data_IF_256986949946
#
_entry.id   IF_256986949946
#
_cell.length_a   1.000
_cell.length_b   1.000
_cell.length_c   1.000
_cell.angle_alpha   90.00
_cell.angle_beta   90.00
_cell.angle_gamma   90.00
#
_symmetry.space_group_name_H-M   'P 1'
#
loop_
_entity.id
_entity.type
_entity.pdbx_description
1 polymer ?
#
# COMPACT_ATOMS: atom_id res chain seq x y z
N UNK A 1 26.31 -33.52 -3.10
CA UNK A 1 26.49 -33.14 -4.81
C UNK A 1 26.03 -34.82 -5.19
N UNK A 2 24.69 -35.24 -6.13
CA UNK A 2 24.25 -36.50 -5.90
C UNK A 2 24.38 -36.44 -7.39
N UNK A 3 25.57 -37.51 -7.96
CA UNK A 3 26.16 -37.81 -9.00
C UNK A 3 24.88 -39.16 -10.02
N UNK A 4 24.84 -38.74 -11.37
CA UNK A 4 23.90 -39.55 -12.04
C UNK A 4 22.12 -39.83 -11.40
N UNK A 5 21.63 -38.72 -11.23
CA UNK A 5 20.13 -39.07 -10.71
C UNK A 5 19.20 -38.95 -12.03
N UNK A 6 18.67 -39.95 -12.31
CA UNK A 6 17.77 -40.46 -13.80
C UNK A 6 16.31 -40.44 -13.03
N UNK A 7 15.12 -40.63 -13.89
CA UNK A 7 13.48 -40.59 -13.39
C UNK A 7 13.22 -39.95 -12.14
N UNK A 8 13.52 -38.76 -11.83
CA UNK A 8 12.69 -37.67 -11.12
C UNK A 8 11.86 -37.37 -11.92
N UNK A 9 10.72 -37.59 -10.86
CA UNK A 9 9.26 -36.75 -11.78
C UNK A 9 8.91 -35.44 -10.68
N UNK A 10 8.59 -34.56 -10.79
CA UNK A 10 8.16 -33.15 -9.96
C UNK A 10 7.33 -33.01 -10.53
N UNK A 11 6.17 -33.28 -9.48
CA UNK A 11 4.62 -32.65 -9.72
C UNK A 11 4.12 -31.23 -8.27
N UNK A 12 3.35 -30.67 -8.67
CA UNK A 12 3.11 -29.58 -8.20
C UNK A 12 4.36 -28.33 -7.91
N UNK A 13 5.36 -28.29 -9.04
CA UNK A 13 6.26 -27.12 -8.53
C UNK A 13 6.21 -25.71 -9.37
N UNK A 14 6.65 -24.87 -8.46
CA UNK A 14 6.90 -23.28 -9.37
C UNK A 14 8.42 -23.02 -9.86
N UNK A 15 8.56 -23.50 -10.94
CA UNK A 15 9.96 -23.26 -11.56
C UNK A 15 9.78 -21.60 -11.40
N UNK A 16 10.87 -21.15 -10.52
CA UNK A 16 11.72 -19.85 -10.82
C UNK A 16 12.83 -19.93 -11.85
N UNK A 17 12.65 -19.42 -13.04
CA UNK A 17 14.26 -19.25 -13.79
C UNK A 17 14.83 -17.79 -13.14
N UNK A 18 15.84 -18.14 -12.67
CA UNK A 18 16.49 -16.99 -12.70
C UNK A 18 18.12 -17.10 -13.71
N UNK A 19 17.81 -17.65 -14.71
CA UNK A 19 18.99 -17.84 -15.88
C UNK A 19 19.13 -16.36 -16.43
N UNK A 20 20.44 -16.00 -16.38
CA UNK A 20 20.91 -14.55 -16.74
C UNK A 20 21.03 -15.04 -18.49
N UNK A 21 19.72 -14.93 -19.03
CA UNK A 21 19.56 -14.43 -20.11
C UNK A 21 19.29 -12.99 -20.44
N UNK A 22 20.48 -12.93 -21.28
CA UNK A 22 21.07 -11.23 -21.52
C UNK A 22 19.54 -10.50 -21.88
N UNK A 23 18.44 -10.56 -21.37
CA UNK A 23 17.13 -9.67 -21.91
C UNK A 23 15.99 -10.42 -20.84
N UNK A 24 15.86 -10.53 -19.60
CA UNK A 24 14.71 -10.81 -18.77
C UNK A 24 14.74 -9.05 -18.75
N UNK A 25 13.25 -8.72 -19.03
CA UNK A 25 12.27 -7.41 -18.91
C UNK A 25 12.22 -6.97 -17.52
N UNK A 26 12.04 -8.27 -16.54
CA UNK A 26 12.04 -7.93 -14.89
C UNK A 26 13.41 -7.54 -14.40
N UNK A 27 14.21 -7.81 -14.77
CA UNK A 27 15.78 -7.72 -14.40
C UNK A 27 15.70 -6.03 -14.66
N UNK A 28 15.10 -5.23 -15.88
CA UNK A 28 14.88 -3.77 -15.70
C UNK A 28 14.30 -3.21 -15.07
N UNK A 29 13.01 -3.51 -14.56
CA UNK A 29 12.16 -3.69 -13.33
C UNK A 29 13.13 -2.94 -12.17
N UNK A 30 13.69 -4.54 -11.66
CA UNK A 30 13.94 -4.53 -10.50
C UNK A 30 14.84 -3.76 -10.52
N UNK A 31 16.07 -3.05 -11.39
CA UNK A 31 16.92 -1.83 -11.21
C UNK A 31 16.67 -0.97 -11.61
N UNK A 32 14.97 -0.71 -11.81
CA UNK A 32 14.63 0.67 -11.27
C UNK A 32 13.45 0.77 -10.36
N UNK A 33 13.77 -0.27 -9.48
CA UNK A 33 12.71 -0.42 -8.20
C UNK A 33 13.68 0.25 -7.17
N UNK A 34 12.96 0.24 -6.13
CA UNK A 34 13.65 0.95 -4.83
C UNK A 34 13.18 -0.30 -3.86
N UNK A 35 14.12 -1.21 -3.70
CA UNK A 35 14.46 -2.12 -2.73
C UNK A 35 14.00 -1.32 -1.01
N UNK A 36 14.43 -0.51 -0.78
CA UNK A 36 14.59 0.10 0.42
C UNK A 36 13.10 0.45 0.59
N UNK A 37 12.46 0.90 -0.40
CA UNK A 37 10.62 0.77 0.21
C UNK A 37 9.57 0.04 0.11
N UNK A 38 10.27 -1.57 0.28
CA UNK A 38 9.54 -2.46 0.71
C UNK A 38 9.68 -2.92 2.15
N UNK A 39 8.70 -3.52 2.66
CA UNK A 39 8.07 -3.41 4.38
C UNK A 39 8.91 -4.23 4.87
N UNK A 40 9.45 -5.13 4.04
CA UNK A 40 10.80 -6.41 4.58
C UNK A 40 12.18 -5.93 4.72
N UNK A 41 12.54 -4.49 4.02
CA UNK A 41 13.47 -3.93 3.42
C UNK A 41 14.40 -3.82 5.09
N UNK A 42 16.13 -4.23 4.65
CA UNK A 42 16.60 -4.60 5.81
C UNK A 42 17.18 -2.41 5.94
N UNK A 43 16.88 -1.54 5.58
CA UNK A 43 16.24 -0.26 5.61
C UNK A 43 15.24 0.15 7.10
N UNK A 44 14.30 -0.96 7.14
CA UNK A 44 12.80 -1.00 7.61
C UNK A 44 13.53 -1.27 8.93
N UNK A 45 14.55 -2.54 9.06
CA UNK A 45 14.50 -3.19 10.28
C UNK A 45 15.17 -2.04 11.46
N UNK A 46 15.42 -1.43 11.37
CA UNK A 46 15.69 0.02 12.33
C UNK A 46 14.17 0.77 12.92
N UNK A 47 13.41 0.95 12.03
CA UNK A 47 12.57 1.97 12.47
C UNK A 47 11.37 0.84 13.43
N UNK A 48 11.68 -0.55 13.41
CA UNK A 48 10.73 -0.88 14.58
C UNK A 48 11.00 -0.60 16.11
N UNK A 49 12.10 0.15 16.10
CA UNK A 49 12.53 0.08 17.58
C UNK A 49 11.92 1.15 18.45
N UNK A 50 10.78 2.27 17.96
CA UNK A 50 10.64 3.06 18.63
C UNK A 50 9.13 3.49 18.57
N UNK A 51 8.81 3.34 19.97
CA UNK A 51 7.41 4.26 20.56
C UNK A 51 6.50 4.04 19.79
N UNK A 52 5.15 2.68 19.63
CA UNK A 52 4.15 2.92 20.43
C UNK A 52 3.27 1.99 21.59
N UNK A 53 2.74 2.79 22.24
CA UNK A 53 2.25 1.78 23.37
C UNK A 53 1.80 0.13 22.57
N UNK A 54 1.87 -0.95 23.13
CA UNK A 54 1.36 -2.40 22.63
C UNK A 54 -0.22 -2.18 22.72
N UNK A 55 -0.67 -1.70 23.28
CA UNK A 55 -2.41 -1.64 23.82
C UNK A 55 -2.94 -0.84 22.97
N UNK A 56 -2.36 0.01 22.16
CA UNK A 56 -3.33 1.31 21.22
C UNK A 56 -3.32 1.16 20.30
N UNK A 57 -2.62 -0.30 19.52
CA UNK A 57 -2.42 -0.25 17.97
C UNK A 57 -3.11 -1.76 17.89
N UNK A 58 -3.07 -2.79 18.38
CA UNK A 58 -3.48 -3.74 18.48
C UNK A 58 -4.72 -3.72 18.16
N UNK A 59 -5.62 -3.19 18.73
CA UNK A 59 -7.15 -2.91 18.18
C UNK A 59 -7.36 -2.47 16.56
N UNK A 60 -6.10 -1.84 15.81
CA UNK A 60 -6.05 -0.92 14.85
C UNK A 60 -5.42 -2.06 14.09
N UNK A 61 -4.59 -2.63 14.25
CA UNK A 61 -4.29 -3.76 13.37
C UNK A 61 -5.46 -5.34 13.14
N UNK A 62 -5.62 -5.39 14.14
CA UNK A 62 -7.46 -6.36 14.52
C UNK A 62 -7.82 -5.96 13.55
N UNK A 63 -8.62 -4.53 13.35
CA UNK A 63 -9.78 -3.98 12.74
C UNK A 63 -8.94 -3.99 11.06
N UNK A 64 -7.69 -3.23 10.91
CA UNK A 64 -7.32 -3.44 9.26
C UNK A 64 -7.46 -4.78 9.33
N UNK A 65 -6.85 -6.22 9.52
CA UNK A 65 -6.90 -7.45 9.04
C UNK A 65 -8.48 -7.84 9.16
N UNK A 66 -9.22 -7.31 9.80
CA UNK A 66 -10.72 -7.85 9.95
C UNK A 66 -11.08 -7.04 8.33
N UNK A 67 -10.83 -5.85 8.14
CA UNK A 67 -11.43 -5.05 6.79
C UNK A 67 -10.48 -5.85 5.74
N UNK A 68 -9.06 -6.52 5.56
CA UNK A 68 -8.89 -7.29 4.54
C UNK A 68 -9.60 -8.38 4.35
N UNK A 69 -9.90 -8.78 5.47
CA UNK A 69 -10.73 -9.87 5.39
C UNK A 69 -12.26 -10.02 4.70
N UNK A 70 -12.68 -8.57 5.38
CA UNK A 70 -14.28 -8.63 4.92
C UNK A 70 -14.48 -7.05 4.04
N UNK A 71 -13.83 -6.92 3.29
CA UNK A 71 -13.88 -5.45 2.42
C UNK A 71 -15.32 -5.03 2.55
N UNK A 72 -15.16 -4.03 2.75
CA UNK A 72 -16.91 -3.07 2.50
C UNK A 72 -16.38 -2.09 1.90
N UNK A 73 -15.43 -2.24 1.33
CA UNK A 73 -14.46 -1.12 0.21
C UNK A 73 -13.06 -1.34 0.02
N UNK A 74 -12.87 -1.13 -0.97
CA UNK A 74 -11.50 -1.22 -1.88
C UNK A 74 -10.21 -0.63 -1.69
N UNK A 75 -10.52 0.24 -0.75
CA UNK A 75 -9.63 1.78 -0.31
C UNK A 75 -9.70 1.59 0.52
N UNK A 76 -8.84 1.95 1.59
CA UNK A 76 -8.51 2.47 3.44
C UNK A 76 -7.98 3.45 3.23
N UNK A 77 -8.11 4.59 3.67
CA UNK A 77 -7.28 5.65 3.82
C UNK A 77 -6.76 6.00 4.99
N UNK A 78 -5.73 5.54 5.98
CA UNK A 78 -5.59 6.42 7.44
C UNK A 78 -4.80 8.23 7.05
N UNK A 79 -5.17 8.70 7.86
CA UNK A 79 -5.18 10.39 8.05
C UNK A 79 -3.76 10.56 9.23
N UNK A 80 -2.77 10.75 8.75
CA UNK A 80 -1.93 11.09 10.30
C UNK A 80 0.08 9.88 10.06
N UNK A 81 0.59 10.48 10.93
CA UNK A 81 2.04 10.23 11.00
C UNK A 81 2.28 8.63 11.40
N UNK A 82 1.38 7.90 10.71
CA UNK A 82 1.03 6.57 10.87
C UNK A 82 2.68 5.25 10.50
N UNK A 83 3.54 5.74 10.00
CA UNK A 83 4.07 4.72 9.38
C UNK A 83 4.63 3.55 10.31
N UNK A 84 4.74 3.68 11.48
CA UNK A 84 4.76 2.30 12.77
C UNK A 84 3.50 1.64 12.37
N UNK A 85 2.24 2.42 12.07
CA UNK A 85 1.05 1.49 11.87
C UNK A 85 1.23 0.56 10.54
N UNK A 86 1.34 1.06 9.47
CA UNK A 86 1.37 0.81 8.58
C UNK A 86 2.68 0.02 8.50
N UNK A 87 3.68 -0.06 9.19
CA UNK A 87 4.15 -1.27 9.23
C UNK A 87 3.98 -2.83 9.90
N UNK A 88 3.33 -2.66 11.04
CA UNK A 88 2.65 -3.66 11.65
C UNK A 88 1.42 -4.20 11.00
N UNK A 89 1.00 -3.66 10.39
CA UNK A 89 -0.31 -3.75 9.32
C UNK A 89 0.67 -4.89 8.49
N UNK A 90 1.60 -4.60 7.67
CA UNK A 90 2.24 -5.01 6.61
C UNK A 90 2.56 -6.57 7.30
N UNK A 91 3.57 -6.13 8.27
CA UNK A 91 4.20 -7.43 8.83
C UNK A 91 2.32 -8.50 9.39
N UNK A 92 1.61 -8.19 9.87
CA UNK A 92 0.18 -8.99 10.12
C UNK A 92 -0.11 -9.74 8.82
N UNK A 93 -0.22 -9.02 7.36
CA UNK A 93 -0.71 -9.83 6.11
C UNK A 93 0.40 -10.96 5.74
N UNK A 94 1.54 -10.74 5.87
CA UNK A 94 2.51 -11.50 5.16
C UNK A 94 1.70 -12.05 3.59
N UNK A 95 1.85 -13.19 3.82
CA UNK A 95 0.86 -13.55 2.31
C UNK A 95 -0.56 -13.12 1.35
N UNK A 96 -1.02 -12.17 2.62
CA UNK A 96 -1.75 -11.40 1.71
C UNK A 96 -1.40 -10.35 1.27
N UNK A 97 -0.20 -9.73 1.71
CA UNK A 97 0.48 -8.44 1.59
C UNK A 97 0.96 -8.94 -0.38
N UNK A 98 0.03 -8.24 -1.57
CA UNK A 98 1.13 -8.51 -2.50
C UNK A 98 1.95 -7.29 -2.83
N UNK A 99 2.19 -6.28 -2.68
CA UNK A 99 3.05 -5.20 -2.20
C UNK A 99 3.10 -4.19 -1.66
N UNK A 100 4.19 -3.58 -1.18
CA UNK A 100 4.16 -2.32 -0.13
C UNK A 100 5.12 -1.15 -0.85
N UNK A 101 4.87 -0.13 -0.70
CA UNK A 101 5.66 1.19 -0.84
C UNK A 101 6.01 2.13 0.44
N UNK A 102 7.04 2.55 1.05
CA UNK A 102 7.26 3.18 2.38
C UNK A 102 7.94 4.10 1.99
N UNK A 103 7.57 5.66 1.82
CA UNK A 103 8.69 6.33 1.33
C UNK A 103 10.10 6.10 1.83
N UNK A 104 11.01 6.23 1.88
CA UNK A 104 12.44 5.80 2.10
C UNK A 104 12.88 7.75 2.27
N UNK A 105 13.53 7.59 3.61
CA UNK A 105 14.21 9.00 3.91
C UNK A 105 14.69 9.57 2.96
N UNK A 106 15.29 8.96 1.86
CA UNK A 106 16.55 9.46 0.98
C UNK A 106 15.61 9.72 -0.18
N UNK A 107 14.26 9.69 -0.30
CA UNK A 107 13.54 9.35 -1.45
C UNK A 107 12.08 10.47 -1.55
N UNK A 108 12.59 11.14 -0.15
CA UNK A 108 10.97 12.08 0.57
C UNK A 108 11.25 13.40 -0.69
N UNK A 109 12.08 13.50 -1.87
CA UNK A 109 12.12 14.96 -2.68
C UNK A 109 11.93 14.43 -4.18
N UNK A 110 12.20 13.38 -4.80
CA UNK A 110 12.19 12.45 -6.09
C UNK A 110 11.33 11.42 -6.21
N UNK A 111 10.64 11.46 -7.07
CA UNK A 111 10.64 9.87 -7.91
C UNK A 111 9.30 9.14 -6.85
N UNK A 112 8.20 9.81 -7.57
CA UNK A 112 6.51 9.25 -7.72
C UNK A 112 7.04 7.66 -8.73
N UNK A 113 7.15 7.71 -9.69
CA UNK A 113 7.88 7.15 -10.89
C UNK A 113 7.95 5.31 -9.85
N UNK A 114 9.21 5.40 -9.44
CA UNK A 114 9.93 4.61 -8.44
C UNK A 114 8.33 3.72 -7.61
N UNK A 115 7.49 4.75 -7.39
CA UNK A 115 6.19 4.21 -6.26
C UNK A 115 5.67 2.87 -7.70
N UNK A 116 5.54 3.06 -8.64
CA UNK A 116 4.94 2.06 -9.51
C UNK A 116 5.67 1.09 -9.73
N UNK A 117 7.13 1.50 -9.91
CA UNK A 117 7.76 0.30 -10.41
C UNK A 117 8.21 -0.47 -9.60
N UNK A 118 8.32 -0.01 -8.19
CA UNK A 118 8.31 -0.79 -6.98
C UNK A 118 7.54 -1.95 -6.89
N UNK A 119 6.41 -1.67 -6.81
CA UNK A 119 4.83 -1.82 -6.74
C UNK A 119 4.79 -2.72 -7.59
N UNK A 120 5.29 -3.46 -8.95
CA UNK A 120 5.06 -3.69 -10.24
C UNK A 120 6.23 -4.99 -9.96
N UNK A 121 7.23 -4.34 -9.49
CA UNK A 121 8.47 -5.75 -8.67
C UNK A 121 7.98 -6.51 -7.89
N UNK A 122 7.48 -5.72 -6.75
CA UNK A 122 6.81 -6.94 -5.71
C UNK A 122 5.52 -7.82 -6.36
N UNK A 123 4.96 -6.70 -7.24
CA UNK A 123 3.84 -7.86 -7.84
C UNK A 123 4.20 -8.98 -8.66
N UNK A 124 5.06 -9.04 -9.50
CA UNK A 124 5.97 -10.03 -10.49
C UNK A 124 5.92 -11.00 -9.32
N UNK A 125 7.14 -10.72 -8.42
CA UNK A 125 7.17 -11.66 -7.53
C UNK A 125 6.09 -12.33 -6.79
N UNK A 126 5.17 -11.74 -6.24
CA UNK A 126 3.87 -12.61 -5.90
C UNK A 126 3.25 -13.10 -6.92
N UNK A 127 2.70 -12.49 -7.95
CA UNK A 127 2.36 -12.87 -9.08
C UNK A 127 2.82 -13.61 -10.11
N UNK A 128 2.88 -15.02 -9.69
CA UNK A 128 3.68 -15.26 -11.21
C UNK A 128 2.92 -15.20 -12.98
N UNK A 129 1.81 -15.34 -12.53
CA UNK A 129 1.16 -15.41 -14.47
C UNK A 129 1.32 -13.73 -14.64
N UNK A 130 0.78 -12.74 -13.63
CA UNK A 130 1.18 -11.67 -13.67
C UNK A 130 3.02 -11.31 -13.87
N UNK A 131 4.00 -11.78 -13.72
CA UNK A 131 5.51 -11.73 -13.80
C UNK A 131 5.53 -12.13 -15.32
N UNK A 132 4.77 -12.99 -15.87
CA UNK A 132 5.06 -13.38 -17.32
C UNK A 132 4.70 -12.66 -18.33
N UNK A 133 3.83 -11.58 -18.13
CA UNK A 133 2.77 -11.02 -18.67
C UNK A 133 3.88 -9.56 -19.02
N UNK A 134 4.25 -9.19 -17.80
CA UNK A 134 5.20 -8.35 -17.45
C UNK A 134 6.52 -7.95 -18.26
N UNK A 135 7.00 -9.42 -17.82
CA UNK A 135 8.16 -9.33 -18.72
C UNK A 135 8.21 -9.58 -19.77
N UNK A 136 7.13 -9.93 -20.69
CA UNK A 136 7.62 -9.74 -22.46
C UNK A 136 7.10 -7.99 -22.51
N UNK A 137 6.00 -7.67 -21.98
CA UNK A 137 5.94 -6.18 -21.94
C UNK A 137 7.06 -5.62 -21.84
N UNK A 138 8.30 -5.60 -20.64
CA UNK A 138 9.46 -4.59 -21.00
C UNK A 138 10.19 -5.06 -21.56
N UNK A 139 10.25 -6.49 -21.97
CA UNK A 139 11.08 -6.77 -23.29
C UNK A 139 11.00 -6.21 -24.39
N UNK A 140 10.00 -6.08 -24.92
CA UNK A 140 9.15 -5.25 -26.33
C UNK A 140 9.89 -3.75 -25.81
N UNK A 141 9.40 -3.17 -25.40
CA UNK A 141 9.37 -1.57 -24.34
C UNK A 141 10.03 -1.68 -23.31
N UNK A 142 11.76 -1.46 -22.93
CA UNK A 142 12.28 -1.22 -22.17
C UNK A 142 11.94 0.52 -21.49
N UNK A 143 11.93 0.96 -22.65
CA UNK A 143 11.37 2.78 -21.68
C UNK A 143 10.02 3.03 -20.94
N UNK A 144 9.03 1.61 -20.84
CA UNK A 144 8.37 2.09 -19.41
C UNK A 144 8.72 2.76 -18.11
N UNK A 145 9.69 1.46 -18.40
CA UNK A 145 10.09 2.07 -16.45
C UNK A 145 10.75 3.78 -16.71
N UNK A 146 10.75 4.57 -17.52
CA UNK A 146 10.97 5.98 -18.11
C UNK A 146 9.47 6.45 -18.33
N UNK A 147 8.71 6.28 -18.74
CA UNK A 147 7.12 6.92 -19.19
C UNK A 147 6.64 7.84 -17.84
N UNK A 148 5.68 8.59 -18.47
CA UNK A 148 4.78 9.62 -17.32
C UNK A 148 4.53 8.29 -16.36
N UNK A 149 3.97 8.74 -15.05
CA UNK A 149 3.37 7.82 -14.08
C UNK A 149 2.32 7.54 -14.73
N UNK A 150 1.18 7.83 -15.17
CA UNK A 150 -0.03 7.25 -15.52
C UNK A 150 -0.03 6.25 -16.66
N UNK A 151 1.16 6.13 -17.40
CA UNK A 151 1.56 5.18 -18.42
C UNK A 151 2.24 4.32 -17.39
N UNK A 152 2.76 4.73 -17.02
CA UNK A 152 3.98 3.73 -15.84
C UNK A 152 2.73 3.07 -15.17
N UNK A 153 1.61 3.55 -14.59
CA UNK A 153 0.95 2.48 -14.11
C UNK A 153 -0.24 1.62 -14.60
N UNK A 154 -0.96 2.38 -15.77
CA UNK A 154 -1.43 1.51 -17.03
C UNK A 154 -0.61 0.28 -17.20
N UNK A 155 0.56 0.46 -18.34
CA UNK A 155 1.42 -0.57 -18.62
C UNK A 155 2.32 -1.54 -17.88
N UNK A 156 2.20 -1.19 -16.20
CA UNK A 156 3.04 -1.82 -15.86
C UNK A 156 2.27 -2.31 -14.74
N UNK A 157 1.10 -1.97 -14.10
CA UNK A 157 0.23 -2.39 -13.48
C UNK A 157 -0.68 -2.88 -14.12
N UNK A 158 -2.19 -2.17 -14.24
CA UNK A 158 -2.84 -2.01 -14.71
C UNK A 158 -3.21 -2.92 -15.92
N UNK A 159 -3.03 -2.83 -16.58
CA UNK A 159 -3.30 -3.47 -18.25
C UNK A 159 -2.73 -5.34 -17.64
N UNK A 160 -1.55 -5.26 -17.77
CA UNK A 160 -0.87 -6.63 -17.20
C UNK A 160 -2.06 -7.59 -16.57
N UNK A 161 -2.13 -7.20 -15.05
CA UNK A 161 -3.72 -7.48 -14.33
C UNK A 161 -4.95 -7.93 -15.00
N UNK A 162 -4.97 -6.77 -15.46
CA UNK A 162 -6.43 -6.72 -16.69
C UNK A 162 -6.42 -7.99 -17.70
N UNK A 163 -5.02 -8.25 -18.45
CA UNK A 163 -4.99 -8.80 -19.42
C UNK A 163 -4.65 -11.00 -18.84
N UNK A 164 -4.65 -10.76 -17.82
CA UNK A 164 -4.47 -12.09 -16.62
C UNK A 164 -6.07 -12.24 -16.29
N UNK A 165 -6.40 -11.70 -16.02
CA UNK A 165 -7.95 -11.83 -15.45
C UNK A 165 -8.55 -12.13 -16.76
N UNK A 166 -8.78 -11.61 -17.71
CA UNK A 166 -9.17 -11.69 -19.19
C UNK A 166 -9.14 -13.14 -19.49
N UNK A 167 -7.77 -13.85 -19.37
CA UNK A 167 -7.50 -15.03 -19.25
C UNK A 167 -8.02 -16.19 -18.76
N UNK A 168 -8.79 -15.81 -17.62
CA UNK A 168 -9.61 -16.46 -17.18
C UNK A 168 -9.38 -16.63 -15.37
N UNK A 169 -7.71 -16.55 -15.32
CA UNK A 169 -6.71 -16.60 -14.29
C UNK A 169 -7.35 -15.78 -12.75
N UNK A 170 -7.97 -16.38 -12.35
CA UNK A 170 -8.07 -15.86 -10.43
C UNK A 170 -6.78 -15.75 -9.93
N UNK A 171 -6.73 -14.29 -9.36
CA UNK A 171 -5.53 -13.78 -8.38
C UNK A 171 -5.82 -14.57 -7.52
N UNK A 172 -6.69 -15.15 -7.13
CA UNK A 172 -7.26 -15.61 -5.29
C UNK A 172 -7.37 -14.55 -4.67
N UNK A 173 -7.87 -14.30 -3.34
CA UNK A 173 -8.47 -13.31 -2.63
C UNK A 173 -7.33 -12.62 -2.14
N UNK A 174 -7.93 -11.24 -1.88
CA UNK A 174 -7.19 -10.42 -1.25
C UNK A 174 -6.09 -9.84 -1.07
N UNK A 175 -5.29 -9.70 -2.05
CA UNK A 175 -4.32 -8.76 -3.06
C UNK A 175 -4.08 -7.76 -2.01
N UNK A 176 -3.67 -7.46 -1.29
CA UNK A 176 -3.54 -5.81 -0.48
C UNK A 176 -2.34 -5.27 -0.81
N UNK A 177 -2.41 -3.99 -1.01
CA UNK A 177 -1.10 -3.20 -1.45
C UNK A 177 -1.33 -2.27 -0.13
N UNK A 178 -0.21 -2.01 0.55
CA UNK A 178 -0.07 -0.64 1.65
C UNK A 178 0.85 0.66 0.39
N UNK A 179 0.59 1.54 0.22
CA UNK A 179 1.35 2.87 0.71
C UNK A 179 1.43 3.60 1.32
N UNK A 180 2.52 4.38 1.99
CA UNK A 180 3.29 5.17 2.62
C UNK A 180 3.52 5.95 2.44
N UNK A 181 3.85 7.33 2.90
CA UNK A 181 4.22 8.66 2.46
C UNK A 181 4.15 9.43 1.55
N UNK A 182 2.55 8.95 0.69
CA UNK A 182 2.56 9.39 -0.75
C UNK A 182 2.37 10.83 -0.23
N UNK A 183 2.02 11.98 0.65
CA UNK A 183 2.24 13.65 0.73
C UNK A 183 3.45 13.36 0.79
N UNK A 184 5.06 13.15 1.02
CA UNK A 184 6.17 13.45 1.19
C UNK A 184 6.61 13.15 -0.20
N UNK A 185 5.95 13.10 -1.29
CA UNK A 185 6.17 13.15 -2.65
C UNK A 185 5.73 14.89 -3.10
N UNK A 186 6.99 15.42 -3.43
CA UNK A 186 7.22 16.82 -4.02
C UNK A 186 6.12 17.50 -4.66
N UNK A 187 5.52 16.87 -5.77
CA UNK A 187 4.72 17.30 -6.69
C UNK A 187 3.25 16.56 -6.49
N UNK A 188 2.44 18.13 -5.87
CA UNK A 188 0.92 17.48 -6.19
C UNK A 188 0.23 17.18 -7.33
N UNK A 189 0.84 17.63 -8.30
CA UNK A 189 0.42 16.94 -10.05
C UNK A 189 0.48 15.58 -9.56
N UNK A 190 1.62 14.78 -9.76
CA UNK A 190 1.87 13.42 -9.14
C UNK A 190 1.25 12.46 -8.16
N UNK A 191 1.42 13.38 -7.05
CA UNK A 191 0.11 12.75 -5.75
C UNK A 191 -1.57 12.28 -5.99
N UNK A 192 -1.54 13.63 -6.96
CA UNK A 192 -3.35 13.78 -7.50
C UNK A 192 -3.18 12.31 -8.79
N UNK A 193 -2.22 11.67 -9.60
CA UNK A 193 -2.29 11.33 -10.72
C UNK A 193 -2.08 9.73 -10.39
N UNK A 194 -1.37 9.32 -9.14
CA UNK A 194 -1.23 8.14 -8.37
C UNK A 194 -2.17 7.32 -7.62
N UNK A 195 -2.20 8.46 -6.89
CA UNK A 195 -3.87 8.59 -6.34
C UNK A 195 -5.03 8.11 -7.19
N UNK A 196 -5.42 8.77 -8.58
CA UNK A 196 -6.04 8.39 -9.18
C UNK A 196 -6.08 7.34 -9.80
N UNK A 197 -4.59 6.83 -10.00
CA UNK A 197 -4.64 5.58 -10.78
C UNK A 197 -4.69 4.29 -9.53
N UNK A 198 -4.56 4.35 -8.35
CA UNK A 198 -4.93 3.44 -7.16
C UNK A 198 -6.50 3.44 -7.17
N UNK A 199 -7.43 4.67 -7.67
CA UNK A 199 -8.70 4.73 -7.46
C UNK A 199 -9.07 3.96 -8.76
N UNK A 200 -8.36 3.68 -9.66
CA UNK A 200 -8.90 3.40 -10.98
C UNK A 200 -8.62 1.87 -10.33
N UNK A 201 -7.71 2.01 -10.18
CA UNK A 201 -7.32 0.29 -9.77
C UNK A 201 -8.43 -0.48 -8.89
N UNK A 202 -8.69 0.24 -7.84
CA UNK A 202 -9.47 -0.20 -6.82
C UNK A 202 -10.70 -0.96 -7.18
N UNK A 203 -11.26 -0.10 -8.49
CA UNK A 203 -12.72 0.19 -9.15
C UNK A 203 -12.45 -1.19 -10.16
N UNK A 204 -11.54 -1.82 -10.51
CA UNK A 204 -11.79 -2.78 -11.60
C UNK A 204 -10.46 -4.02 -11.58
N UNK A 205 -9.97 -4.37 -10.53
CA UNK A 205 -8.59 -5.03 -10.17
C UNK A 205 -8.62 -5.46 -8.68
N UNK A 206 -8.71 -6.69 -8.22
CA UNK A 206 -8.84 -7.31 -7.52
C UNK A 206 -8.23 -7.00 -6.27
N UNK A 207 -7.41 -5.58 -6.34
CA UNK A 207 -6.26 -4.86 -5.01
C UNK A 207 -7.45 -4.15 -3.98
N UNK A 208 -6.86 -4.54 -2.95
CA UNK A 208 -7.37 -3.58 -1.83
C UNK A 208 -5.74 -2.91 -1.41
N UNK A 209 -6.50 -1.82 -1.34
CA UNK A 209 -5.22 -0.68 -1.48
C UNK A 209 -5.70 0.27 -0.02
N UNK A 210 -4.55 0.11 0.52
CA UNK A 210 -4.24 0.74 2.18
C UNK A 210 -3.03 2.01 1.88
N UNK A 211 -3.84 3.19 2.14
CA UNK A 211 -3.02 4.68 2.11
C UNK A 211 -2.64 4.82 3.63
N UNK A 212 -1.71 5.18 3.91
CA UNK A 212 -1.04 5.73 5.17
C UNK A 212 -0.58 7.23 4.43
N UNK A 213 -1.02 8.42 5.11
CA UNK A 213 -0.52 9.53 4.81
C UNK A 213 -0.70 10.43 5.59
N UNK A 214 -0.24 12.18 6.08
CA UNK A 214 -0.18 12.72 6.65
C UNK A 214 -1.21 13.53 6.10
N UNK A 215 -2.28 14.75 6.71
CA UNK A 215 -2.98 15.60 6.05
C UNK A 215 -2.71 16.04 4.86
N UNK A 216 -3.53 15.87 3.76
CA UNK A 216 -2.88 16.75 2.96
C UNK A 216 -4.50 17.15 2.07
N UNK A 217 -4.58 18.79 2.02
CA UNK A 217 -6.08 19.47 2.03
C UNK A 217 -6.69 18.82 0.25
N UNK A 218 -5.57 18.89 -0.58
CA UNK A 218 -5.30 18.48 -2.33
C UNK A 218 -5.92 17.11 -2.74
N UNK A 219 -5.26 16.30 -1.83
CA UNK A 219 -5.13 14.62 -1.82
C UNK A 219 -6.74 14.38 -0.76
N UNK A 220 -7.15 15.10 -0.28
CA UNK A 220 -8.56 15.13 0.40
C UNK A 220 -9.96 15.35 -0.42
N UNK A 221 -9.83 16.89 -1.12
CA UNK A 221 -9.87 17.44 -2.49
C UNK A 221 -10.57 15.99 -3.31
N UNK A 222 -9.43 15.68 -4.10
CA UNK A 222 -9.40 14.58 -5.22
C UNK A 222 -10.04 13.86 -4.67
N UNK A 223 -10.35 13.13 -3.38
CA UNK A 223 -10.72 12.29 -2.94
C UNK A 223 -12.26 12.42 -2.36
N UNK A 224 -12.49 13.97 -2.40
CA UNK A 224 -14.13 14.00 -1.50
C UNK A 224 -14.37 13.44 -3.07
N UNK A 225 -14.24 14.01 -4.05
CA UNK A 225 -14.61 14.27 -5.43
C UNK A 225 -14.63 13.04 -5.85
N UNK A 226 -14.02 12.07 -5.88
CA UNK A 226 -13.67 10.73 -6.70
C UNK A 226 -14.81 10.21 -6.00
N UNK A 227 -15.21 10.24 -4.40
CA UNK A 227 -15.79 9.13 -3.80
C UNK A 227 -16.98 9.38 -3.85
N UNK A 228 -17.81 10.00 -4.50
CA UNK A 228 -19.47 9.89 -4.78
C UNK A 228 -19.40 8.79 -6.03
N UNK A 229 -17.99 8.25 -6.36
CA UNK A 229 -18.10 7.65 -7.39
C UNK A 229 -18.06 5.35 -7.36
N UNK A 230 -17.57 5.58 -6.04
CA UNK A 230 -16.73 4.47 -5.80
C UNK A 230 -17.38 3.47 -4.13
N UNK A 231 -18.07 3.67 -3.34
CA UNK A 231 -18.67 3.15 -2.66
C UNK A 231 -17.33 2.90 -1.71
N UNK A 232 -16.40 3.99 -1.65
CA UNK A 232 -14.88 3.21 -0.76
C UNK A 232 -14.67 4.04 0.12
N UNK A 233 -14.85 3.56 1.50
CA UNK A 233 -14.84 4.05 2.64
C UNK A 233 -13.80 4.79 3.44
N UNK A 234 -14.04 5.86 4.17
CA UNK A 234 -13.14 6.89 4.66
C UNK A 234 -12.64 6.92 5.84
N UNK A 235 -10.89 7.58 6.35
CA UNK A 235 -11.13 8.30 7.60
C UNK A 235 -10.96 7.84 8.76
N UNK A 236 -9.88 6.91 9.26
CA UNK A 236 -9.34 7.08 10.59
C UNK A 236 -8.76 8.74 10.94
N UNK A 237 -9.52 9.17 11.59
CA UNK A 237 -9.18 10.76 12.11
C UNK A 237 -7.92 10.53 13.89
N UNK A 238 -7.00 10.79 13.51
CA UNK A 238 -5.98 11.06 14.57
C UNK A 238 -6.21 12.84 15.04
N UNK A 239 -7.17 13.61 15.57
CA UNK A 239 -6.54 14.59 16.11
C UNK A 239 -5.08 14.87 16.40
N UNK A 240 -4.28 15.30 15.48
CA UNK A 240 -3.17 15.75 15.65
C UNK A 240 -3.27 17.24 16.34
N UNK A 241 -2.63 17.20 17.61
CA UNK A 241 -2.64 18.81 18.34
C UNK A 241 -1.67 19.52 17.98
N UNK A 242 -1.82 20.47 17.44
CA UNK A 242 -0.61 21.73 16.86
C UNK A 242 -0.05 22.10 18.21
N UNK A 243 0.98 21.66 18.58
CA UNK A 243 2.10 21.81 19.78
C UNK A 243 1.88 22.49 21.13
N UNK A 244 3.01 22.72 21.74
CA UNK A 244 4.13 22.59 21.86
C UNK A 244 4.98 21.43 22.57
N UNK A 245 6.58 21.16 21.49
CA UNK A 245 7.56 20.13 21.85
C UNK A 245 7.62 20.54 23.11
N UNK A 246 7.51 19.01 24.08
CA UNK A 246 8.56 19.30 25.44
C UNK A 246 7.82 18.18 26.26
N UNK A 247 8.44 17.22 26.40
CA UNK A 247 8.40 16.13 27.16
C UNK A 247 7.17 15.79 27.94
N UNK A 248 6.58 14.41 27.71
CA UNK A 248 5.20 14.21 28.55
C UNK A 248 4.75 13.26 27.38
N UNK A 249 4.22 11.97 27.78
CA UNK A 249 2.95 11.33 27.35
C UNK A 249 2.25 11.25 27.08
N UNK A 250 1.46 11.28 26.09
CA UNK A 250 -0.42 11.91 25.85
C UNK A 250 -0.94 10.51 25.38
N UNK A 251 -1.85 9.99 25.86
CA UNK A 251 -2.73 8.78 25.61
C UNK A 251 -4.00 9.17 24.53
N UNK A 252 -4.03 8.04 23.55
CA UNK A 252 -4.95 8.49 22.52
C UNK A 252 -6.04 7.39 22.34
N UNK A 253 -7.20 7.42 22.55
CA UNK A 253 -8.14 6.71 22.03
C UNK A 253 -9.03 7.28 21.08
N UNK A 254 -9.50 6.09 20.06
CA UNK A 254 -10.10 6.14 18.21
C UNK A 254 -11.38 5.06 18.18
N UNK A 255 -11.84 5.60 18.03
CA UNK A 255 -13.55 4.21 17.91
C UNK A 255 -14.13 4.65 16.29
N UNK A 256 -14.28 3.43 15.76
CA UNK A 256 -14.96 4.26 14.51
C UNK A 256 -16.05 2.96 14.42
N UNK A 257 -17.46 3.55 14.01
CA UNK A 257 -18.83 3.28 14.48
C UNK A 257 -19.22 3.38 13.11
N UNK A 258 -19.26 2.44 12.57
CA UNK A 258 -19.91 2.08 11.26
C UNK A 258 -21.30 1.76 11.54
N UNK A 259 -22.61 2.12 10.81
CA UNK A 259 -23.84 1.84 10.44
C UNK A 259 -24.08 2.38 8.87
N UNK A 260 -25.32 1.60 8.85
CA UNK A 260 -26.25 1.58 7.24
C UNK A 260 -26.48 3.50 7.02
N UNK A 261 -25.72 4.14 6.18
CA UNK A 261 -25.82 5.29 5.84
C UNK A 261 -24.98 6.31 6.38
N UNK A 262 -24.17 5.84 7.51
CA UNK A 262 -23.33 6.78 8.29
C UNK A 262 -21.79 6.48 9.16
N UNK A 263 -20.48 6.72 8.94
CA UNK A 263 -19.59 6.41 9.92
C UNK A 263 -19.61 7.29 11.08
N UNK A 264 -19.70 7.00 12.31
CA UNK A 264 -19.04 7.92 13.19
C UNK A 264 -17.84 7.59 13.96
N UNK A 265 -17.22 8.75 14.02
CA UNK A 265 -15.35 8.76 14.13
C UNK A 265 -15.58 9.38 15.97
N UNK A 266 -15.52 8.41 16.94
CA UNK A 266 -15.03 9.39 18.69
C UNK A 266 -13.53 9.21 18.66
N UNK A 267 -13.07 10.40 19.15
CA UNK A 267 -11.77 10.29 20.05
C UNK A 267 -12.10 10.62 21.29
N UNK A 268 -10.98 10.23 22.46
CA UNK A 268 -10.65 10.49 23.30
C UNK A 268 -9.34 11.07 23.67
N UNK A 269 -9.08 12.61 24.19
CA UNK A 269 -7.72 12.67 24.45
C UNK A 269 -7.26 13.19 26.05
N UNK A 270 -6.17 12.42 26.41
CA UNK A 270 -5.74 12.91 27.62
C UNK A 270 -4.91 13.98 27.92
N UNK A 271 -5.14 15.02 28.82
CA UNK A 271 -3.94 16.02 28.82
C UNK A 271 -3.61 15.75 29.97
N UNK A 272 -2.42 16.54 30.05
CA UNK A 272 -1.73 16.72 31.41
C UNK A 272 -2.15 16.80 32.56
N UNK A 273 -3.37 16.99 32.72
CA UNK A 273 -4.09 17.92 33.78
C UNK A 273 -5.34 17.08 34.54
N UNK A 274 -5.26 15.31 33.50
CA UNK A 274 -6.10 14.46 33.41
C UNK A 274 -7.79 15.10 32.95
N UNK A 275 -7.47 15.58 31.55
CA UNK A 275 -8.71 16.17 31.45
C UNK A 275 -8.78 16.03 30.50
N UNK A 276 -9.99 14.85 30.23
CA UNK A 276 -10.17 14.55 28.85
C UNK A 276 -11.19 14.86 27.96
N UNK A 277 -10.12 15.29 26.83
CA UNK A 277 -11.25 15.69 25.68
C UNK A 277 -11.83 14.85 25.20
N UNK A 278 -13.04 14.91 24.77
CA UNK A 278 -13.73 13.95 23.62
C UNK A 278 -14.08 14.56 22.72
N UNK A 279 -14.49 13.95 21.60
CA UNK A 279 -15.48 14.44 20.21
C UNK A 279 -15.51 13.20 19.15
N UNK A 280 -16.56 13.55 18.60
CA UNK A 280 -17.67 12.52 17.72
C UNK A 280 -18.00 13.47 16.18
N UNK A 281 -17.08 12.63 15.28
CA UNK A 281 -17.58 13.48 14.29
C UNK A 281 -18.47 12.53 13.00
N UNK A 282 -19.28 12.84 12.80
CA UNK A 282 -20.18 11.94 11.94
C UNK A 282 -20.04 12.19 10.50
N UNK A 283 -19.98 11.24 9.45
CA UNK A 283 -19.67 11.18 8.28
C UNK A 283 -21.16 10.83 7.60
N UNK A 284 -22.11 11.06 6.79
CA UNK A 284 -22.60 10.61 5.87
C UNK A 284 -22.32 9.31 4.77
N UNK A 285 -22.67 8.51 4.57
CA UNK A 285 -22.54 7.57 3.51
C UNK A 285 -23.77 7.67 2.78
#
# INVERSE_FOLDING_TARGET
MVSNPSNFVIKDCQFIDYSTADGSGLKILYGASLPDAAYDSAARASALVHSIPKTEHEDFVAEFVTWTRRPDSSVMWLDGPKSNLAQLCAEKLQEELAASFFTPQSQRTEGTSQIVITLADQLATHIPSYASVLDAKLRRNPALITKSLTIQFRELIFAPIEEVLASGIDLGPRNVIIVEGIDECASVHARCEILGAILESASRLPFLWAIFSRPDSQLEALLKERHLALKSCWKVCHPTPSFPVGDGEFFWRVELIRHEGWIAVRWALATRDAKIITGTAFFFT
#
